data_IF_080709639358
#
_entry.id   IF_080709639358
#
_cell.length_a   1.000
_cell.length_b   1.000
_cell.length_c   1.000
_cell.angle_alpha   90.00
_cell.angle_beta   90.00
_cell.angle_gamma   90.00
#
_symmetry.space_group_name_H-M   'P 1'
#
loop_
_entity.id
_entity.type
_entity.pdbx_description
1 polymer ?
2 water ?
#
# COMPACT_ATOMS: atom_id res chain seq x y z
N UNK A 26 -0.16 5.49 16.59
CA UNK A 26 -0.81 4.17 16.51
C UNK A 26 -2.04 4.27 15.62
N UNK A 27 -2.01 5.21 14.65
CA UNK A 27 -3.16 5.60 13.76
C UNK A 27 -4.40 6.37 14.36
N UNK A 28 -4.54 6.35 15.68
CA UNK A 28 -5.74 6.86 16.40
C UNK A 28 -5.89 8.39 16.40
N UNK A 29 -4.82 9.13 16.12
CA UNK A 29 -4.90 10.57 15.99
C UNK A 29 -5.85 10.97 14.86
N UNK A 30 -6.10 10.02 13.95
CA UNK A 30 -6.89 10.27 12.73
C UNK A 30 -8.40 10.18 12.93
N UNK A 31 -8.80 9.50 14.00
CA UNK A 31 -10.19 9.33 14.37
C UNK A 31 -10.90 10.61 14.81
N UNK A 32 -12.22 10.62 14.69
CA UNK A 32 -13.05 11.75 15.11
C UNK A 32 -13.79 12.40 13.97
N UNK A 33 -14.19 13.65 14.20
CA UNK A 33 -14.97 14.47 13.26
C UNK A 33 -14.18 15.73 12.91
N UNK A 34 -14.00 15.99 11.61
CA UNK A 34 -13.23 17.15 11.13
C UNK A 34 -14.13 18.06 10.35
N UNK A 35 -13.81 19.35 10.36
CA UNK A 35 -14.58 20.37 9.65
C UNK A 35 -13.64 21.17 8.81
N UNK A 36 -14.00 21.44 7.56
CA UNK A 36 -13.18 22.30 6.69
C UNK A 36 -13.01 23.68 7.28
N UNK A 37 -11.77 24.19 7.27
CA UNK A 37 -11.53 25.58 7.68
C UNK A 37 -10.81 26.41 6.64
N UNK A 38 -10.53 25.81 5.49
CA UNK A 38 -9.87 26.53 4.41
C UNK A 38 -9.53 25.55 3.28
N UNK A 39 -9.20 26.10 2.12
CA UNK A 39 -8.89 25.34 0.93
C UNK A 39 -8.40 26.29 -0.16
N UNK A 40 -7.29 25.91 -0.79
CA UNK A 40 -6.73 26.67 -1.90
C UNK A 40 -6.35 25.71 -3.03
N UNK A 41 -6.68 26.10 -4.27
CA UNK A 41 -6.51 25.28 -5.50
C UNK A 41 -7.56 24.19 -5.79
N UNK A 42 -8.41 23.90 -4.80
CA UNK A 42 -9.72 23.18 -4.90
C UNK A 42 -10.38 23.06 -6.27
N UNK A 43 -10.41 24.15 -7.01
CA UNK A 43 -11.16 24.18 -8.25
C UNK A 43 -10.37 23.65 -9.42
N UNK A 44 -9.06 23.95 -9.47
CA UNK A 44 -8.19 23.43 -10.55
C UNK A 44 -8.10 21.92 -10.48
N UNK A 45 -8.30 21.37 -9.29
CA UNK A 45 -8.20 19.92 -9.11
C UNK A 45 -9.36 19.19 -9.75
N UNK A 46 -10.57 19.75 -9.62
CA UNK A 46 -11.78 19.20 -10.23
C UNK A 46 -11.87 19.47 -11.73
N UNK A 47 -11.30 20.58 -12.20
CA UNK A 47 -11.18 20.80 -13.65
C UNK A 47 -10.22 19.75 -14.25
N UNK A 48 -9.14 19.41 -13.55
CA UNK A 48 -8.10 18.53 -14.10
C UNK A 48 -8.60 17.10 -14.28
N UNK A 49 -9.58 16.74 -13.44
CA UNK A 49 -10.29 15.46 -13.43
C UNK A 49 -11.47 15.59 -14.36
N UNK A 50 -11.75 16.84 -14.80
CA UNK A 50 -12.78 17.13 -15.79
C UNK A 50 -14.20 17.16 -15.28
N UNK A 51 -14.32 17.32 -13.96
CA UNK A 51 -15.59 17.60 -13.23
C UNK A 51 -16.34 18.82 -13.84
N UNK A 52 -17.66 18.73 -13.99
CA UNK A 52 -18.43 19.81 -14.67
C UNK A 52 -18.58 21.10 -13.88
N UNK A 53 -18.53 22.26 -14.55
CA UNK A 53 -18.67 23.56 -13.87
C UNK A 53 -19.79 23.52 -12.84
N UNK A 54 -20.97 23.14 -13.31
CA UNK A 54 -22.18 23.05 -12.50
C UNK A 54 -21.87 22.38 -11.16
N UNK A 55 -21.52 21.10 -11.26
CA UNK A 55 -20.99 20.31 -10.15
C UNK A 55 -19.84 21.04 -9.41
N UNK A 56 -18.82 21.51 -10.13
CA UNK A 56 -17.67 22.26 -9.53
C UNK A 56 -18.04 23.43 -8.62
N UNK A 57 -19.16 24.09 -8.87
CA UNK A 57 -19.40 25.35 -8.14
C UNK A 57 -20.23 25.23 -6.86
N UNK A 58 -21.37 24.54 -6.93
CA UNK A 58 -22.08 24.09 -5.73
C UNK A 58 -21.13 23.48 -4.71
N UNK A 59 -20.42 22.45 -5.15
CA UNK A 59 -19.52 21.66 -4.32
C UNK A 59 -18.25 22.41 -3.91
N UNK A 60 -17.96 23.52 -4.60
CA UNK A 60 -16.81 24.38 -4.28
C UNK A 60 -17.19 25.42 -3.24
N UNK A 61 -18.48 25.77 -3.18
CA UNK A 61 -18.96 26.78 -2.22
C UNK A 61 -19.10 26.18 -0.82
N UNK A 62 -19.39 24.87 -0.76
CA UNK A 62 -19.63 24.15 0.51
C UNK A 62 -18.41 23.93 1.41
N UNK A 63 -18.67 23.73 2.69
CA UNK A 63 -17.63 23.40 3.65
C UNK A 63 -18.06 22.12 4.38
N UNK A 64 -17.50 20.97 3.97
CA UNK A 64 -17.99 19.68 4.43
C UNK A 64 -17.41 19.21 5.76
N UNK A 65 -18.06 18.23 6.35
CA UNK A 65 -17.54 17.62 7.56
C UNK A 65 -17.05 16.20 7.23
N UNK A 66 -15.78 15.92 7.53
CA UNK A 66 -15.23 14.58 7.37
C UNK A 66 -15.21 13.83 8.71
N UNK A 67 -15.47 12.54 8.65
CA UNK A 67 -15.35 11.73 9.82
C UNK A 67 -14.32 10.66 9.53
N UNK A 68 -13.46 10.38 10.51
CA UNK A 68 -12.60 9.21 10.38
C UNK A 68 -12.87 8.23 11.52
N UNK A 69 -13.21 7.00 11.14
CA UNK A 69 -13.75 6.04 12.08
C UNK A 69 -13.04 4.71 11.90
N UNK A 70 -12.56 4.19 12.99
CA UNK A 70 -11.98 2.85 13.01
C UNK A 70 -13.04 1.93 13.53
N UNK A 71 -13.00 0.68 13.08
CA UNK A 71 -13.77 -0.39 13.67
C UNK A 71 -13.05 -1.73 13.52
N UNK A 72 -12.23 -2.07 14.53
CA UNK A 72 -11.37 -3.25 14.43
C UNK A 72 -10.40 -3.02 13.27
N UNK A 73 -10.48 -3.90 12.28
CA UNK A 73 -9.61 -3.84 11.10
C UNK A 73 -9.98 -2.75 10.13
N UNK A 74 -11.26 -2.37 10.17
CA UNK A 74 -11.93 -1.61 9.14
C UNK A 74 -11.95 -0.13 9.50
N UNK A 75 -11.61 0.73 8.54
CA UNK A 75 -11.82 2.15 8.69
C UNK A 75 -12.89 2.61 7.75
N UNK A 76 -13.20 3.91 7.82
CA UNK A 76 -14.35 4.49 7.12
C UNK A 76 -14.18 5.99 6.97
N UNK A 77 -14.42 6.47 5.74
CA UNK A 77 -14.32 7.88 5.41
C UNK A 77 -15.70 8.46 5.04
N UNK A 78 -16.32 9.13 6.01
CA UNK A 78 -17.59 9.75 5.79
C UNK A 78 -17.28 11.14 5.32
N UNK A 79 -17.98 11.53 4.26
CA UNK A 79 -18.02 12.91 3.79
C UNK A 79 -19.47 13.37 3.95
N UNK A 80 -19.62 14.56 4.53
CA UNK A 80 -20.93 15.16 4.79
C UNK A 80 -20.86 16.60 4.33
N UNK A 81 -21.45 16.86 3.16
CA UNK A 81 -21.72 18.21 2.69
C UNK A 81 -23.14 18.24 2.19
N UNK A 82 -23.77 19.39 2.29
CA UNK A 82 -25.03 19.66 1.60
C UNK A 82 -25.04 19.20 0.12
N UNK A 83 -23.85 18.99 -0.47
CA UNK A 83 -23.68 18.53 -1.85
C UNK A 83 -23.62 16.99 -2.04
N UNK A 84 -22.80 16.31 -1.22
CA UNK A 84 -22.67 14.83 -1.25
C UNK A 84 -22.48 14.19 0.12
N UNK A 85 -22.94 12.94 0.19
CA UNK A 85 -22.83 12.08 1.37
C UNK A 85 -22.28 10.72 0.96
N UNK A 86 -21.13 10.40 1.55
CA UNK A 86 -20.33 9.25 1.18
C UNK A 86 -19.72 8.55 2.42
N UNK A 87 -19.64 7.24 2.32
CA UNK A 87 -19.01 6.37 3.30
C UNK A 87 -18.28 5.29 2.51
N UNK A 88 -17.00 5.09 2.81
CA UNK A 88 -16.23 3.98 2.24
C UNK A 88 -15.48 3.27 3.34
N UNK A 89 -15.67 1.97 3.46
CA UNK A 89 -14.91 1.20 4.42
C UNK A 89 -13.88 0.38 3.73
N UNK A 90 -12.75 0.20 4.42
CA UNK A 90 -11.65 -0.56 3.89
C UNK A 90 -10.76 -1.09 4.98
N UNK A 91 -10.00 -2.14 4.63
CA UNK A 91 -8.79 -2.57 5.34
C UNK A 91 -7.56 -1.86 4.78
N UNK A 92 -6.66 -1.38 5.64
CA UNK A 92 -5.41 -0.80 5.11
C UNK A 92 -4.63 -1.88 4.37
N UNK A 93 -4.07 -1.48 3.23
CA UNK A 93 -3.17 -2.31 2.44
C UNK A 93 -3.89 -3.29 1.56
N UNK A 94 -5.23 -3.29 1.63
CA UNK A 94 -6.10 -4.16 0.84
C UNK A 94 -6.84 -3.32 -0.20
N UNK A 95 -6.66 -3.69 -1.46
CA UNK A 95 -7.16 -2.95 -2.60
C UNK A 95 -8.63 -3.19 -2.76
N UNK A 96 -9.34 -2.23 -3.36
CA UNK A 96 -10.80 -2.32 -3.55
C UNK A 96 -11.29 -1.58 -4.81
N UNK A 97 -12.49 -1.90 -5.26
CA UNK A 97 -13.03 -1.24 -6.48
C UNK A 97 -13.83 -0.06 -6.05
N UNK A 98 -13.74 1.04 -6.75
CA UNK A 98 -14.59 2.13 -6.34
C UNK A 98 -14.94 2.99 -7.53
N UNK A 99 -16.12 3.59 -7.42
CA UNK A 99 -16.66 4.57 -8.33
C UNK A 99 -16.59 5.82 -7.44
N UNK A 100 -16.10 6.95 -7.95
CA UNK A 100 -16.19 8.15 -7.13
C UNK A 100 -17.60 8.84 -7.22
N UNK A 101 -17.67 10.17 -7.01
CA UNK A 101 -18.88 10.91 -7.37
C UNK A 101 -18.66 11.63 -8.69
N UNK A 102 -17.49 11.36 -9.33
CA UNK A 102 -17.18 11.76 -10.75
C UNK A 102 -17.46 10.60 -11.76
N UNK A 103 -17.80 9.44 -11.19
CA UNK A 103 -18.21 8.23 -11.90
C UNK A 103 -17.16 7.45 -12.68
N UNK A 104 -15.91 7.51 -12.23
CA UNK A 104 -14.83 6.76 -12.84
C UNK A 104 -14.69 5.49 -12.05
N UNK A 105 -14.62 4.35 -12.73
CA UNK A 105 -14.26 3.08 -12.08
C UNK A 105 -12.78 3.16 -11.81
N UNK A 106 -12.42 3.06 -10.53
CA UNK A 106 -11.03 3.07 -10.16
C UNK A 106 -10.65 1.85 -9.29
N UNK A 107 -9.35 1.60 -9.21
CA UNK A 107 -8.76 0.65 -8.29
C UNK A 107 -8.10 1.50 -7.21
N UNK A 108 -8.42 1.17 -5.97
CA UNK A 108 -8.09 2.03 -4.90
C UNK A 108 -7.39 1.21 -3.83
N UNK A 109 -6.52 1.87 -3.06
CA UNK A 109 -5.84 1.27 -1.91
C UNK A 109 -5.47 2.40 -0.95
N UNK A 110 -5.69 2.14 0.36
CA UNK A 110 -5.35 3.14 1.39
C UNK A 110 -4.30 2.61 2.34
N UNK A 111 -3.26 3.39 2.56
CA UNK A 111 -2.18 2.94 3.40
C UNK A 111 -1.77 3.96 4.44
N UNK A 112 -0.86 3.52 5.32
CA UNK A 112 -0.20 4.39 6.27
C UNK A 112 1.31 4.43 6.07
N UNK A 113 1.75 5.51 5.43
CA UNK A 113 3.15 5.65 5.15
C UNK A 113 3.85 6.62 6.10
N UNK A 114 3.86 6.28 7.38
CA UNK A 114 4.60 7.10 8.36
C UNK A 114 3.81 8.33 8.79
N UNK A 115 2.68 8.07 9.46
CA UNK A 115 1.74 9.11 9.83
C UNK A 115 1.20 9.99 8.69
N UNK A 116 1.41 9.59 7.42
CA UNK A 116 0.72 10.18 6.25
C UNK A 116 -0.33 9.18 5.73
N UNK A 117 -1.63 9.47 5.86
CA UNK A 117 -2.65 8.52 5.31
C UNK A 117 -2.84 8.73 3.79
N UNK A 118 -2.56 7.68 3.01
CA UNK A 118 -2.53 7.85 1.58
C UNK A 118 -3.61 7.01 0.97
N UNK A 119 -4.39 7.65 0.10
CA UNK A 119 -5.49 7.07 -0.61
C UNK A 119 -5.01 7.21 -2.02
N UNK A 120 -4.71 6.10 -2.67
CA UNK A 120 -4.39 6.17 -4.08
C UNK A 120 -5.60 5.68 -4.86
N UNK A 121 -5.82 6.25 -6.04
CA UNK A 121 -6.91 5.82 -6.91
C UNK A 121 -6.30 5.71 -8.28
N UNK A 122 -6.57 4.62 -9.01
CA UNK A 122 -6.01 4.42 -10.34
C UNK A 122 -7.03 3.95 -11.37
N UNK A 123 -6.86 4.41 -12.62
CA UNK A 123 -7.63 3.84 -13.73
C UNK A 123 -6.89 4.04 -15.07
N UNK A 124 -7.10 3.13 -16.02
CA UNK A 124 -6.56 3.28 -17.37
C UNK A 124 -5.43 4.30 -17.49
N UNK A 125 -4.23 3.84 -17.08
CA UNK A 125 -3.00 4.63 -17.24
C UNK A 125 -3.16 6.11 -16.93
N UNK A 126 -3.32 6.38 -15.63
CA UNK A 126 -3.56 7.70 -15.08
C UNK A 126 -3.98 7.40 -13.64
N UNK A 127 -3.88 8.39 -12.75
CA UNK A 127 -4.14 8.21 -11.31
C UNK A 127 -4.22 9.52 -10.46
N UNK A 128 -4.66 9.37 -9.21
CA UNK A 128 -4.83 10.50 -8.29
C UNK A 128 -4.64 10.12 -6.80
N UNK A 129 -4.10 11.04 -6.02
CA UNK A 129 -3.68 10.81 -4.65
C UNK A 129 -4.43 11.71 -3.65
N UNK A 130 -5.10 11.11 -2.67
CA UNK A 130 -5.69 11.88 -1.55
C UNK A 130 -4.88 11.64 -0.24
N UNK A 131 -3.81 12.43 -0.05
CA UNK A 131 -2.90 12.28 1.09
C UNK A 131 -3.30 13.16 2.25
N UNK A 132 -3.52 12.57 3.42
CA UNK A 132 -4.10 13.26 4.60
C UNK A 132 -3.18 13.33 5.85
N UNK A 133 -2.35 14.36 5.99
CA UNK A 133 -1.47 14.42 7.20
C UNK A 133 -1.98 15.22 8.41
N UNK A 134 -1.24 15.14 9.51
CA UNK A 134 -1.47 15.97 10.70
C UNK A 134 -0.29 16.94 10.83
N UNK A 135 -0.54 18.21 10.54
CA UNK A 135 0.46 19.26 10.67
C UNK A 135 -0.18 20.40 11.45
N UNK A 136 0.34 20.62 12.66
CA UNK A 136 -0.35 21.28 13.79
C UNK A 136 -1.16 20.21 14.49
N UNK A 137 -2.35 20.57 14.98
CA UNK A 137 -3.42 19.58 15.11
C UNK A 137 -4.43 19.90 14.01
N UNK A 138 -3.96 20.01 12.77
CA UNK A 138 -4.85 20.46 11.69
C UNK A 138 -4.65 19.57 10.49
N UNK A 139 -5.53 18.57 10.37
CA UNK A 139 -5.46 17.60 9.28
C UNK A 139 -5.42 18.33 7.94
N UNK A 140 -4.29 18.21 7.26
CA UNK A 140 -4.15 18.71 5.93
C UNK A 140 -4.42 17.52 5.02
N UNK A 141 -5.09 17.79 3.90
CA UNK A 141 -5.37 16.81 2.88
C UNK A 141 -4.85 17.37 1.56
N UNK A 142 -3.77 16.81 1.00
CA UNK A 142 -3.28 17.32 -0.27
C UNK A 142 -3.86 16.41 -1.33
N UNK A 143 -4.12 16.98 -2.52
CA UNK A 143 -4.89 16.34 -3.59
C UNK A 143 -4.21 16.54 -4.95
N UNK A 144 -3.52 15.51 -5.41
CA UNK A 144 -2.61 15.62 -6.52
C UNK A 144 -3.17 14.77 -7.65
N UNK A 145 -3.43 15.42 -8.79
CA UNK A 145 -3.86 14.79 -10.05
C UNK A 145 -2.97 15.37 -11.15
N UNK A 146 -1.86 14.70 -11.44
CA UNK A 146 -0.92 15.19 -12.48
C UNK A 146 -0.23 16.46 -12.02
N UNK A 147 -0.24 17.53 -12.84
CA UNK A 147 0.32 18.84 -12.47
C UNK A 147 -0.72 19.74 -11.81
N UNK A 148 -1.37 19.24 -10.78
CA UNK A 148 -2.52 19.91 -10.21
C UNK A 148 -2.65 19.51 -8.75
N UNK A 149 -2.42 20.48 -7.88
CA UNK A 149 -2.34 20.23 -6.45
C UNK A 149 -3.31 21.17 -5.73
N UNK A 150 -3.91 20.66 -4.66
CA UNK A 150 -4.86 21.38 -3.81
C UNK A 150 -4.53 21.10 -2.34
N UNK A 151 -4.76 22.07 -1.47
CA UNK A 151 -4.62 21.83 -0.03
C UNK A 151 -5.93 22.18 0.71
N UNK A 152 -6.40 21.31 1.61
CA UNK A 152 -7.68 21.51 2.32
C UNK A 152 -7.67 21.21 3.84
N UNK A 153 -7.68 22.27 4.68
CA UNK A 153 -7.43 22.14 6.12
C UNK A 153 -8.64 21.88 7.01
N UNK A 154 -8.62 20.81 7.80
CA UNK A 154 -9.69 20.45 8.73
C UNK A 154 -9.31 20.65 10.22
N UNK A 155 -10.27 21.11 11.03
CA UNK A 155 -10.07 21.23 12.48
C UNK A 155 -10.98 20.25 13.20
N UNK A 156 -10.59 19.85 14.40
CA UNK A 156 -11.27 18.77 15.13
C UNK A 156 -12.59 19.19 15.83
N UNK A 157 -13.49 18.22 16.04
CA UNK A 157 -14.74 18.42 16.83
C UNK A 157 -15.03 17.19 17.70
N UNK A 158 -15.88 17.37 18.72
CA UNK A 158 -16.33 16.26 19.58
C UNK A 158 -17.77 15.85 19.26
N UNK B 26 -8.94 -15.32 1.32
CA UNK B 26 -9.20 -14.04 2.03
C UNK B 26 -7.89 -13.25 2.26
N UNK B 27 -6.75 -13.86 1.86
CA UNK B 27 -5.39 -13.64 2.45
C UNK B 27 -4.91 -14.93 3.19
N UNK B 28 -5.87 -15.75 3.63
CA UNK B 28 -5.59 -17.07 4.20
C UNK B 28 -4.99 -18.00 3.14
N UNK B 29 -5.40 -17.82 1.89
CA UNK B 29 -4.90 -18.65 0.80
C UNK B 29 -3.37 -18.85 0.91
N UNK B 30 -2.69 -17.80 1.37
CA UNK B 30 -1.23 -17.77 1.57
C UNK B 30 -0.71 -18.40 2.91
N UNK B 31 -1.59 -18.84 3.81
CA UNK B 31 -1.18 -19.36 5.13
C UNK B 31 -0.63 -20.80 5.13
N UNK B 32 0.47 -21.01 5.87
CA UNK B 32 1.11 -22.33 5.99
C UNK B 32 2.52 -22.41 5.40
N UNK B 33 3.16 -23.57 5.54
CA UNK B 33 4.52 -23.83 5.03
C UNK B 33 4.52 -23.94 3.50
N UNK B 34 5.61 -23.49 2.86
CA UNK B 34 5.80 -23.56 1.39
C UNK B 34 7.23 -23.89 0.99
N UNK B 35 7.43 -24.85 0.08
CA UNK B 35 8.79 -25.31 -0.21
C UNK B 35 9.19 -25.07 -1.66
N UNK B 36 10.35 -24.46 -1.89
CA UNK B 36 10.79 -24.13 -3.24
C UNK B 36 10.83 -25.35 -4.16
N UNK B 37 10.44 -25.15 -5.41
CA UNK B 37 10.47 -26.25 -6.39
C UNK B 37 10.95 -25.86 -7.78
N UNK B 38 11.52 -24.67 -7.91
CA UNK B 38 12.11 -24.19 -9.16
C UNK B 38 12.66 -22.78 -8.91
N UNK B 39 13.47 -22.26 -9.84
CA UNK B 39 14.00 -20.90 -9.76
C UNK B 39 14.67 -20.52 -11.07
N UNK B 40 14.41 -19.29 -11.52
CA UNK B 40 15.04 -18.75 -12.72
C UNK B 40 15.56 -17.32 -12.45
N UNK B 41 16.82 -17.07 -12.83
CA UNK B 41 17.48 -15.76 -12.70
C UNK B 41 17.80 -15.30 -11.28
N UNK B 42 17.68 -16.24 -10.35
CA UNK B 42 18.15 -16.15 -8.98
C UNK B 42 19.45 -15.37 -8.80
N UNK B 43 20.45 -15.82 -9.55
CA UNK B 43 21.79 -15.32 -9.43
C UNK B 43 21.74 -13.94 -10.03
N UNK B 44 21.22 -13.82 -11.25
CA UNK B 44 21.18 -12.52 -11.94
C UNK B 44 20.58 -11.44 -11.05
N UNK B 45 19.64 -11.84 -10.19
CA UNK B 45 18.95 -10.91 -9.29
C UNK B 45 19.81 -10.36 -8.18
N UNK B 46 20.52 -11.24 -7.51
CA UNK B 46 21.33 -10.89 -6.34
C UNK B 46 22.61 -10.15 -6.73
N UNK B 47 23.20 -10.57 -7.86
CA UNK B 47 24.30 -9.86 -8.51
C UNK B 47 23.92 -8.36 -8.64
N UNK B 48 22.69 -8.09 -9.09
CA UNK B 48 22.16 -6.72 -9.29
C UNK B 48 22.12 -5.86 -8.04
N UNK B 49 21.74 -6.47 -6.91
CA UNK B 49 21.68 -5.83 -5.61
C UNK B 49 23.07 -5.59 -4.99
N UNK B 50 24.04 -6.40 -5.40
CA UNK B 50 25.44 -6.16 -5.04
C UNK B 50 25.97 -7.15 -4.03
N UNK B 51 25.28 -8.29 -3.95
CA UNK B 51 25.63 -9.43 -3.10
C UNK B 51 27.02 -10.03 -3.47
N UNK B 52 27.64 -10.74 -2.52
CA UNK B 52 29.02 -11.23 -2.69
C UNK B 52 29.03 -12.68 -3.13
N UNK B 53 30.02 -13.07 -3.93
CA UNK B 53 29.90 -14.37 -4.56
C UNK B 53 29.69 -15.47 -3.50
N UNK B 54 30.47 -15.39 -2.42
CA UNK B 54 30.47 -16.45 -1.40
C UNK B 54 29.04 -16.56 -0.90
N UNK B 55 28.53 -15.41 -0.46
CA UNK B 55 27.14 -15.23 -0.04
C UNK B 55 26.12 -15.60 -1.15
N UNK B 56 26.37 -15.21 -2.41
CA UNK B 56 25.55 -15.62 -3.60
C UNK B 56 25.39 -17.14 -3.77
N UNK B 57 26.50 -17.88 -3.77
CA UNK B 57 26.47 -19.33 -4.08
C UNK B 57 25.78 -20.19 -3.04
N UNK B 58 26.17 -20.04 -1.78
CA UNK B 58 25.52 -20.74 -0.66
C UNK B 58 23.98 -20.72 -0.75
N UNK B 59 23.40 -19.55 -1.04
CA UNK B 59 21.94 -19.38 -1.24
C UNK B 59 21.43 -19.73 -2.65
N UNK B 60 22.24 -19.46 -3.68
CA UNK B 60 21.94 -19.94 -5.03
C UNK B 60 21.47 -21.39 -5.02
N UNK B 61 22.35 -22.30 -4.58
CA UNK B 61 22.12 -23.77 -4.62
C UNK B 61 20.95 -24.24 -3.73
N UNK B 62 20.64 -23.50 -2.66
CA UNK B 62 19.71 -24.01 -1.63
C UNK B 62 18.20 -23.75 -1.83
N UNK B 63 17.41 -24.74 -1.42
CA UNK B 63 15.96 -24.62 -1.44
C UNK B 63 15.37 -24.33 -0.05
N UNK B 64 14.77 -23.14 0.09
CA UNK B 64 14.18 -22.60 1.34
C UNK B 64 12.69 -22.88 1.49
N UNK B 65 12.25 -22.91 2.74
CA UNK B 65 10.85 -23.10 3.08
C UNK B 65 10.27 -21.82 3.67
N UNK B 66 9.53 -21.10 2.83
CA UNK B 66 8.79 -19.90 3.19
C UNK B 66 7.61 -20.27 4.07
N UNK B 67 7.25 -19.36 4.96
CA UNK B 67 6.15 -19.59 5.88
C UNK B 67 5.37 -18.30 6.00
N UNK B 68 4.04 -18.41 5.94
CA UNK B 68 3.20 -17.24 6.11
C UNK B 68 2.12 -17.62 7.12
N UNK B 69 1.86 -16.73 8.07
CA UNK B 69 0.78 -16.92 9.05
C UNK B 69 0.27 -15.56 9.57
N UNK B 70 -0.63 -15.55 10.55
CA UNK B 70 -1.46 -14.34 10.80
C UNK B 70 -2.31 -14.38 12.07
N UNK B 71 -1.96 -13.59 13.07
CA UNK B 71 -2.76 -13.50 14.28
C UNK B 71 -3.47 -12.15 14.41
N UNK B 72 -4.80 -12.22 14.36
CA UNK B 72 -5.62 -11.07 14.07
C UNK B 72 -5.03 -10.39 12.84
N UNK B 73 -4.69 -9.13 13.00
CA UNK B 73 -4.27 -8.32 11.87
C UNK B 73 -2.73 -8.26 11.73
N UNK B 74 -2.01 -9.19 12.33
CA UNK B 74 -0.54 -9.23 12.19
C UNK B 74 0.06 -10.38 11.35
N UNK B 75 0.50 -10.05 10.16
CA UNK B 75 1.21 -11.03 9.33
C UNK B 75 2.62 -11.28 9.78
N UNK B 76 3.19 -12.34 9.21
CA UNK B 76 4.52 -12.81 9.54
C UNK B 76 5.01 -13.67 8.39
N UNK B 77 6.17 -13.32 7.84
CA UNK B 77 6.92 -14.18 6.92
C UNK B 77 8.22 -14.68 7.53
N UNK B 78 8.19 -15.88 8.14
CA UNK B 78 9.42 -16.63 8.45
C UNK B 78 10.07 -17.08 7.14
N UNK B 79 11.35 -17.45 7.21
CA UNK B 79 12.10 -18.09 6.12
C UNK B 79 13.26 -18.82 6.75
N UNK B 80 13.39 -20.11 6.45
CA UNK B 80 14.49 -20.96 6.96
C UNK B 80 15.32 -21.44 5.77
N UNK B 81 16.62 -21.58 5.98
CA UNK B 81 17.54 -22.24 5.02
C UNK B 81 18.99 -22.03 5.44
N UNK B 82 19.91 -22.48 4.59
CA UNK B 82 21.36 -22.46 4.82
C UNK B 82 21.95 -21.11 4.42
N UNK B 83 21.41 -20.05 5.05
CA UNK B 83 21.66 -18.62 4.75
C UNK B 83 21.02 -17.84 5.90
N UNK B 84 19.78 -17.39 5.69
CA UNK B 84 18.99 -16.80 6.78
C UNK B 84 18.22 -17.83 7.62
N UNK B 85 17.55 -17.33 8.68
CA UNK B 85 16.54 -18.06 9.48
C UNK B 85 15.65 -17.01 10.20
N UNK B 86 14.89 -16.26 9.39
CA UNK B 86 14.30 -14.97 9.82
C UNK B 86 12.78 -14.85 9.82
N UNK B 87 12.33 -13.81 10.50
CA UNK B 87 10.95 -13.55 10.82
C UNK B 87 10.83 -12.02 10.81
N UNK B 88 9.83 -11.52 10.06
CA UNK B 88 9.31 -10.14 10.19
C UNK B 88 7.81 -10.10 10.43
N UNK B 89 7.31 -9.12 11.17
CA UNK B 89 5.85 -9.00 11.27
C UNK B 89 5.27 -7.67 10.86
N UNK B 90 4.14 -7.72 10.18
CA UNK B 90 3.56 -6.49 9.71
C UNK B 90 2.05 -6.59 9.63
N UNK B 91 1.45 -5.39 9.61
CA UNK B 91 0.06 -5.18 9.25
C UNK B 91 0.10 -4.70 7.82
N UNK B 92 -0.77 -5.20 6.96
CA UNK B 92 -0.83 -4.74 5.57
C UNK B 92 -1.22 -3.26 5.56
N UNK B 93 -0.60 -2.51 4.67
CA UNK B 93 -0.91 -1.11 4.48
C UNK B 93 -0.22 -0.16 5.43
N UNK B 94 0.62 -0.74 6.34
CA UNK B 94 1.41 -0.03 7.38
C UNK B 94 2.93 -0.20 7.16
N UNK B 95 3.59 0.92 6.86
CA UNK B 95 4.97 0.92 6.46
C UNK B 95 5.86 0.70 7.67
N UNK B 96 7.01 0.05 7.47
CA UNK B 96 7.91 -0.28 8.56
C UNK B 96 9.40 -0.25 8.09
N UNK B 97 10.31 0.20 8.95
CA UNK B 97 11.76 0.17 8.60
C UNK B 97 12.23 -1.26 8.68
N UNK B 98 12.94 -1.72 7.69
CA UNK B 98 13.65 -2.96 7.91
C UNK B 98 15.05 -2.86 7.29
N UNK B 99 15.85 -3.88 7.56
CA UNK B 99 17.22 -3.98 7.15
C UNK B 99 17.30 -5.39 6.60
N UNK B 100 17.83 -5.56 5.41
CA UNK B 100 17.87 -6.90 4.83
C UNK B 100 19.20 -7.73 5.06
N UNK B 101 19.14 -9.01 4.68
CA UNK B 101 20.26 -9.91 4.62
C UNK B 101 21.34 -9.18 3.85
N UNK B 102 20.86 -8.28 2.99
CA UNK B 102 21.68 -7.45 2.06
C UNK B 102 22.27 -6.16 2.74
N UNK B 103 21.67 -5.87 3.90
CA UNK B 103 22.13 -4.87 4.86
C UNK B 103 21.74 -3.44 4.62
N UNK B 104 20.86 -3.25 3.66
CA UNK B 104 20.31 -1.96 3.33
C UNK B 104 19.23 -1.61 4.34
N UNK B 105 19.38 -0.43 4.93
CA UNK B 105 18.33 0.25 5.67
C UNK B 105 17.26 0.58 4.63
N UNK B 106 16.10 -0.08 4.68
CA UNK B 106 15.05 0.25 3.69
C UNK B 106 13.69 0.58 4.31
N UNK B 107 12.84 1.26 3.52
CA UNK B 107 11.45 1.53 3.90
C UNK B 107 10.52 0.57 3.13
N UNK B 108 9.81 -0.25 3.89
CA UNK B 108 9.06 -1.37 3.37
C UNK B 108 7.53 -1.15 3.47
N UNK B 109 6.78 -1.94 2.72
CA UNK B 109 5.33 -1.96 2.91
C UNK B 109 4.79 -3.25 2.32
N UNK B 110 3.91 -3.95 3.01
CA UNK B 110 3.21 -5.06 2.36
C UNK B 110 1.71 -4.72 2.07
N UNK B 111 1.22 -5.09 0.88
CA UNK B 111 -0.17 -4.90 0.57
C UNK B 111 -0.72 -6.13 -0.12
N UNK B 112 -2.04 -6.22 -0.18
CA UNK B 112 -2.73 -7.23 -1.04
C UNK B 112 -3.47 -6.53 -2.19
N UNK B 113 -3.03 -6.77 -3.42
CA UNK B 113 -3.47 -5.98 -4.55
C UNK B 113 -4.24 -6.79 -5.56
N UNK B 114 -5.50 -7.03 -5.23
CA UNK B 114 -6.32 -7.83 -6.10
C UNK B 114 -5.66 -9.19 -6.14
N UNK B 115 -5.47 -9.76 -4.94
CA UNK B 115 -4.94 -11.12 -4.82
C UNK B 115 -3.43 -11.28 -4.81
N UNK B 116 -2.71 -10.46 -5.57
CA UNK B 116 -1.24 -10.52 -5.61
C UNK B 116 -0.73 -9.91 -4.30
N UNK B 117 0.18 -10.60 -3.60
CA UNK B 117 0.78 -10.09 -2.32
C UNK B 117 2.11 -9.34 -2.53
N UNK B 118 2.09 -8.05 -2.23
CA UNK B 118 3.15 -7.15 -2.62
C UNK B 118 4.01 -6.73 -1.46
N UNK B 119 5.30 -6.87 -1.66
CA UNK B 119 6.22 -6.47 -0.66
C UNK B 119 7.22 -5.65 -1.42
N UNK B 120 7.22 -4.36 -1.06
CA UNK B 120 8.02 -3.37 -1.70
C UNK B 120 9.11 -3.06 -0.71
N UNK B 121 10.27 -2.65 -1.20
CA UNK B 121 11.31 -2.10 -0.34
C UNK B 121 11.81 -0.84 -1.06
N UNK B 122 12.19 0.19 -0.32
CA UNK B 122 12.64 1.45 -0.94
C UNK B 122 13.84 2.04 -0.20
N UNK B 123 14.79 2.59 -0.95
CA UNK B 123 15.96 3.36 -0.43
C UNK B 123 16.62 4.28 -1.53
N UNK B 124 17.28 5.38 -1.13
CA UNK B 124 17.93 6.34 -2.04
C UNK B 124 17.77 6.11 -3.57
N UNK B 125 16.60 6.52 -4.06
CA UNK B 125 16.31 6.53 -5.50
C UNK B 125 16.05 5.16 -6.09
N UNK B 126 15.81 4.17 -5.22
CA UNK B 126 15.75 2.79 -5.70
C UNK B 126 14.67 2.00 -5.01
N UNK B 127 14.12 1.02 -5.69
CA UNK B 127 13.21 0.07 -5.07
C UNK B 127 13.26 -1.32 -5.71
N UNK B 128 12.96 -2.37 -4.92
CA UNK B 128 12.80 -3.73 -5.41
C UNK B 128 11.54 -4.33 -4.84
N UNK B 129 10.92 -5.20 -5.63
CA UNK B 129 9.59 -5.75 -5.38
C UNK B 129 9.63 -7.30 -5.21
N UNK B 130 9.11 -7.78 -4.09
CA UNK B 130 8.95 -9.22 -3.87
C UNK B 130 7.45 -9.50 -3.92
N UNK B 131 6.98 -9.94 -5.08
CA UNK B 131 5.55 -10.16 -5.37
C UNK B 131 5.19 -11.62 -5.21
N UNK B 132 4.21 -11.90 -4.37
CA UNK B 132 3.70 -13.26 -4.17
C UNK B 132 2.29 -13.47 -4.76
N UNK B 133 2.06 -14.57 -5.47
CA UNK B 133 0.74 -14.90 -6.08
C UNK B 133 0.44 -16.40 -6.05
N UNK B 134 -0.84 -16.75 -6.14
CA UNK B 134 -1.19 -18.16 -6.31
C UNK B 134 -1.56 -18.41 -7.78
N UNK B 135 -0.70 -19.19 -8.42
CA UNK B 135 -0.84 -19.60 -9.81
C UNK B 135 -0.86 -21.12 -9.92
N UNK B 136 -1.94 -21.65 -10.50
CA UNK B 136 -2.20 -23.09 -10.53
C UNK B 136 -2.01 -23.73 -9.12
N UNK B 137 -1.21 -24.78 -9.02
CA UNK B 137 -1.01 -25.40 -7.70
C UNK B 137 -0.04 -24.66 -6.77
N UNK B 138 0.57 -23.59 -7.26
CA UNK B 138 1.89 -23.20 -6.75
C UNK B 138 1.99 -21.76 -6.24
N UNK B 139 2.82 -21.53 -5.22
CA UNK B 139 3.14 -20.17 -4.84
C UNK B 139 4.26 -19.60 -5.71
N UNK B 140 4.00 -18.44 -6.30
CA UNK B 140 4.90 -17.83 -7.27
C UNK B 140 5.27 -16.44 -6.80
N UNK B 141 6.57 -16.30 -6.52
CA UNK B 141 7.21 -15.08 -6.01
C UNK B 141 8.09 -14.50 -7.12
N UNK B 142 7.73 -13.34 -7.65
CA UNK B 142 8.58 -12.63 -8.62
C UNK B 142 9.27 -11.54 -7.86
N UNK B 143 10.58 -11.44 -8.11
CA UNK B 143 11.50 -10.51 -7.44
C UNK B 143 12.10 -9.62 -8.52
N UNK B 144 11.97 -8.29 -8.37
CA UNK B 144 12.27 -7.36 -9.47
C UNK B 144 13.17 -6.18 -9.06
N UNK B 145 14.34 -6.07 -9.70
CA UNK B 145 15.31 -5.00 -9.38
C UNK B 145 15.92 -4.42 -10.65
N UNK B 146 15.47 -3.21 -10.96
CA UNK B 146 15.77 -2.64 -12.28
C UNK B 146 15.41 -3.71 -13.29
N UNK B 147 16.43 -4.23 -13.97
CA UNK B 147 16.31 -5.04 -15.17
C UNK B 147 16.36 -6.55 -14.86
N UNK B 148 16.57 -6.87 -13.58
CA UNK B 148 16.59 -8.25 -13.13
C UNK B 148 15.21 -8.63 -12.65
N UNK B 149 14.71 -9.75 -13.18
CA UNK B 149 13.36 -10.26 -12.89
C UNK B 149 13.52 -11.74 -12.61
N UNK B 150 13.10 -12.21 -11.44
CA UNK B 150 13.33 -13.60 -11.01
C UNK B 150 12.07 -14.23 -10.41
N UNK B 151 11.85 -15.52 -10.68
CA UNK B 151 10.65 -16.22 -10.20
C UNK B 151 10.93 -17.33 -9.17
N UNK B 152 10.06 -17.51 -8.18
CA UNK B 152 10.30 -18.59 -7.23
C UNK B 152 9.08 -19.48 -6.99
N UNK B 153 9.00 -20.58 -7.73
CA UNK B 153 7.87 -21.45 -7.60
C UNK B 153 7.99 -22.27 -6.35
N UNK B 154 6.97 -22.17 -5.51
CA UNK B 154 6.94 -22.72 -4.17
C UNK B 154 5.71 -23.60 -4.14
N UNK B 155 5.71 -24.60 -3.28
CA UNK B 155 4.63 -25.56 -3.28
C UNK B 155 4.21 -25.81 -1.86
N UNK B 156 2.91 -25.71 -1.61
CA UNK B 156 2.33 -25.84 -0.27
C UNK B 156 2.81 -27.05 0.57
N UNK B 157 2.94 -26.82 1.88
CA UNK B 157 3.13 -27.86 2.89
C UNK B 157 2.38 -27.51 4.21
N UNK B 158 2.03 -28.56 4.96
CA UNK B 158 1.38 -28.48 6.29
C UNK B 158 0.22 -27.46 6.45
#
# INVERSE_FOLDING_TARGET
>A
MGSSHHHHHHSSGLVPRGSHMLQDLMVDAFLGTWKLVDSKNFDDYMKSLGVGFATRQVASMTKPTTIIEKNGDILTLKTHSTFKNTEISFKLGVEFDETTADDRKVKSIVTLDGGKLVHLQKWDGQETTLVRELIDGKLILTLTHGTAVCTRTYEKEA
>B
MGSSHHHHHHSSGLVPRGSHMLQDLMVDAFLGTWKLVDSKNFDDYMKSLGVGFATRQVASMTKPTTIIEKNGDILTLKTHSTFKNTEISFKLGVEFDETTADDRKVKSIVTLDGGKLVHLQKWDGQETTLVRELIDGKLILTLTHGTAVCTRTYEKEA
#
